data_IF_944270783581
#
_entry.id   IF_944270783581
#
_cell.length_a   1.000
_cell.length_b   1.000
_cell.length_c   1.000
_cell.angle_alpha   90.00
_cell.angle_beta   90.00
_cell.angle_gamma   90.00
#
_symmetry.space_group_name_H-M   'P 1'
#
loop_
_entity.id
_entity.type
_entity.pdbx_description
1 polymer ?
#
# COMPACT_ATOMS: atom_id res chain seq x y z
N UNK A 1 -9.39 -25.31 26.43
CA UNK A 1 -9.14 -23.74 27.09
C UNK A 1 -8.99 -22.80 26.14
N UNK A 2 -10.47 -22.26 26.25
CA UNK A 2 -10.39 -21.38 24.99
C UNK A 2 -10.05 -20.12 25.67
N UNK A 3 -9.90 -18.95 24.93
CA UNK A 3 -9.81 -17.58 25.14
C UNK A 3 -8.27 -17.25 25.29
N UNK A 4 -8.04 -15.97 23.99
CA UNK A 4 -8.97 -15.33 23.42
C UNK A 4 -7.68 -14.41 22.62
N UNK A 5 -8.06 -14.77 21.29
CA UNK A 5 -7.33 -13.42 20.31
C UNK A 5 -8.61 -12.17 19.60
N UNK A 6 -8.22 -11.22 20.77
CA UNK A 6 -8.87 -9.76 20.32
C UNK A 6 -8.52 -9.37 19.01
N UNK A 7 -10.08 -9.16 18.72
CA UNK A 7 -9.64 -8.58 17.15
C UNK A 7 -9.40 -6.74 17.14
N UNK A 8 -8.90 -6.41 15.92
CA UNK A 8 -8.40 -4.92 15.73
C UNK A 8 -8.84 -4.45 14.52
N UNK A 9 -9.96 -4.25 14.31
CA UNK A 9 -10.26 -2.66 12.91
C UNK A 9 -9.57 -3.13 11.81
N UNK A 10 -9.51 -3.82 11.33
CA UNK A 10 -9.42 -4.05 9.74
C UNK A 10 -10.06 -4.76 8.82
N UNK A 11 -10.79 -3.78 8.04
CA UNK A 11 -11.94 -4.21 7.32
C UNK A 11 -11.27 -5.40 6.73
N UNK A 12 -12.47 -6.15 6.34
CA UNK A 12 -12.43 -7.61 5.60
C UNK A 12 -11.56 -7.17 3.98
N UNK A 13 -10.72 -8.23 3.72
CA UNK A 13 -10.02 -8.29 2.64
C UNK A 13 -11.22 -7.92 1.49
N UNK A 14 -12.44 -8.19 1.27
CA UNK A 14 -13.37 -7.75 0.26
C UNK A 14 -14.06 -6.51 0.63
N UNK A 15 -14.25 -6.27 1.68
CA UNK A 15 -13.94 -4.76 2.09
C UNK A 15 -13.13 -3.99 1.65
N UNK A 16 -11.67 -4.33 2.12
CA UNK A 16 -10.19 -3.59 1.29
C UNK A 16 -10.61 -3.47 -0.19
N UNK A 17 -10.66 -4.30 -0.61
CA UNK A 17 -10.95 -4.67 -2.51
C UNK A 17 -12.25 -3.54 -2.91
N UNK A 18 -13.38 -4.07 -2.10
CA UNK A 18 -14.43 -3.55 -2.47
C UNK A 18 -14.06 -1.67 -2.35
N UNK A 19 -13.38 -0.71 -1.91
CA UNK A 19 -13.13 0.24 -1.41
C UNK A 19 -12.06 0.87 -2.16
N UNK A 20 -11.28 0.02 -2.74
CA UNK A 20 -10.15 0.54 -3.59
C UNK A 20 -10.13 0.64 -5.22
N UNK A 21 -9.43 1.45 -4.91
CA UNK A 21 -9.40 1.74 -6.44
C UNK A 21 -8.65 0.76 -7.59
N UNK A 22 -9.28 0.35 -8.33
CA UNK A 22 -8.76 -0.47 -9.65
C UNK A 22 -7.90 0.33 -10.59
N UNK A 23 -6.55 -0.05 -10.71
CA UNK A 23 -5.44 0.46 -11.77
C UNK A 23 -5.28 -0.36 -12.79
N UNK A 24 -5.28 -1.91 -12.09
CA UNK A 24 -5.03 -2.70 -13.17
C UNK A 24 -6.16 -3.87 -13.10
N UNK A 25 -6.97 -4.20 -13.64
CA UNK A 25 -8.18 -5.11 -13.85
C UNK A 25 -7.46 -6.38 -13.24
N UNK A 26 -7.80 -6.96 -11.63
CA UNK A 26 -7.68 -7.92 -11.34
C UNK A 26 -6.25 -8.26 -10.58
N UNK A 27 -5.46 -7.05 -10.64
CA UNK A 27 -3.83 -6.99 -10.74
C UNK A 27 -2.86 -6.04 -9.76
N UNK A 28 -3.80 -4.94 -9.69
CA UNK A 28 -3.55 -3.58 -9.39
C UNK A 28 -4.47 -2.74 -8.77
N UNK A 29 -4.20 -2.88 -7.34
CA UNK A 29 -5.05 -1.74 -6.72
C UNK A 29 -4.47 -0.69 -5.79
N UNK A 30 -5.11 0.32 -5.77
CA UNK A 30 -4.53 1.23 -4.58
C UNK A 30 -5.60 1.46 -3.20
N UNK A 31 -5.59 1.66 -2.23
CA UNK A 31 -6.05 1.50 -1.09
C UNK A 31 -5.62 2.82 0.02
N UNK A 32 -6.35 2.87 0.73
CA UNK A 32 -6.33 4.27 2.02
C UNK A 32 -6.77 3.20 3.38
N UNK A 33 -5.84 3.35 3.94
CA UNK A 33 -5.70 1.89 4.89
C UNK A 33 -5.51 2.83 6.43
N UNK A 34 -6.51 2.22 7.63
CA UNK A 34 -6.04 2.79 8.94
C UNK A 34 -4.67 2.04 9.65
N UNK A 35 -4.84 0.69 9.38
CA UNK A 35 -3.87 -0.21 9.92
C UNK A 35 -3.47 -1.03 9.29
N UNK A 36 -2.39 -1.31 9.01
CA UNK A 36 -1.20 -1.86 8.24
C UNK A 36 -2.05 -3.57 8.03
N UNK A 37 -2.21 -4.05 6.69
CA UNK A 37 -2.83 -5.10 6.70
C UNK A 37 -1.73 -6.63 6.86
N UNK A 38 -2.54 -7.38 6.83
CA UNK A 38 -1.49 -9.24 7.07
C UNK A 38 -1.59 -9.26 5.18
N UNK A 39 -0.81 -9.84 4.46
CA UNK A 39 -0.78 -10.16 3.38
C UNK A 39 -1.20 -11.87 3.31
N UNK A 40 -2.19 -11.80 2.66
CA UNK A 40 -3.23 -13.11 2.28
C UNK A 40 -2.69 -14.18 0.94
N UNK A 41 -3.35 -15.32 1.38
CA UNK A 41 -2.41 -16.47 -0.06
C UNK A 41 -2.95 -15.72 -1.47
N UNK A 42 -4.05 -14.87 -1.59
CA UNK A 42 -4.66 -14.01 -2.61
C UNK A 42 -3.85 -12.80 -2.49
N UNK A 43 -3.51 -12.14 -2.06
CA UNK A 43 -3.82 -10.55 -1.88
C UNK A 43 -1.78 -10.50 -1.36
N UNK A 44 -1.38 -9.56 -2.33
CA UNK A 44 0.28 -8.91 -1.80
C UNK A 44 -0.02 -7.12 -1.27
N UNK A 45 0.10 -6.60 -0.33
CA UNK A 45 -0.24 -5.66 0.52
C UNK A 45 1.11 -4.76 0.82
N UNK A 46 1.15 -3.82 -0.10
CA UNK A 46 2.55 -3.09 0.45
C UNK A 46 2.17 -1.66 0.30
N UNK A 47 3.01 -1.03 1.00
CA UNK A 47 3.24 0.89 1.46
C UNK A 47 4.83 1.22 0.96
N UNK A 48 4.44 2.35 0.82
CA UNK A 48 5.75 3.02 0.42
C UNK A 48 6.01 4.77 1.82
N UNK A 49 4.95 4.73 2.36
CA UNK A 49 5.19 5.64 3.62
C UNK A 49 6.08 5.57 4.14
N UNK A 50 7.06 4.76 4.46
CA UNK A 50 8.04 5.22 5.53
C UNK A 50 9.56 4.87 4.70
N UNK A 51 9.05 4.45 3.30
CA UNK A 51 10.97 4.01 2.56
C UNK A 51 10.80 5.83 1.99
N UNK A 52 10.37 6.62 1.79
CA UNK A 52 10.48 7.93 0.83
C UNK A 52 10.61 9.26 1.55
N UNK A 53 11.80 9.01 2.76
CA UNK A 53 11.62 10.46 3.39
C UNK A 53 12.00 11.26 2.17
N UNK A 54 11.55 12.13 1.89
CA UNK A 54 11.60 13.57 1.47
C UNK A 54 12.59 14.52 2.05
N UNK A 55 14.14 14.50 1.77
CA UNK A 55 14.97 15.50 2.08
C UNK A 55 14.39 16.89 1.47
N UNK A 56 13.23 17.90 2.09
CA UNK A 56 13.04 19.28 1.64
C UNK A 56 14.56 19.48 1.49
N UNK A 57 14.41 19.89 0.42
CA UNK A 57 16.06 20.96 -0.31
C UNK A 57 15.35 22.17 0.30
N UNK A 58 14.10 22.73 0.37
CA UNK A 58 13.64 24.01 0.80
C UNK A 58 12.22 23.93 0.69
N UNK A 59 11.35 24.22 1.72
CA UNK A 59 9.61 24.57 1.81
C UNK A 59 8.43 24.07 0.91
N UNK A 60 9.05 23.44 -0.24
CA UNK A 60 8.15 22.63 -1.49
C UNK A 60 7.05 21.33 -0.71
N UNK A 61 6.61 21.77 -0.62
CA UNK A 61 5.32 20.59 -0.33
C UNK A 61 4.60 20.35 -2.42
N UNK A 62 6.33 20.29 -3.29
CA UNK A 62 5.51 19.85 -4.32
C UNK A 62 5.71 18.44 -4.59
N UNK A 63 5.34 18.26 -5.71
CA UNK A 63 4.54 16.91 -6.31
C UNK A 63 5.87 16.22 -6.01
N UNK A 64 5.98 14.75 -5.35
CA UNK A 64 7.39 13.81 -5.07
C UNK A 64 8.35 14.30 -6.49
N UNK A 65 9.47 14.22 -5.87
CA UNK A 65 10.50 15.05 -6.70
C UNK A 65 10.65 13.31 -7.91
N UNK A 66 10.54 13.30 -9.08
CA UNK A 66 11.01 12.63 -10.21
C UNK A 66 11.68 11.20 -10.10
N UNK A 67 12.49 11.40 -9.33
CA UNK A 67 13.79 10.60 -8.64
C UNK A 67 12.65 9.44 -8.10
N UNK A 68 11.82 10.30 -7.23
CA UNK A 68 10.67 9.35 -6.19
C UNK A 68 9.58 8.42 -6.90
N UNK A 69 9.24 8.62 -8.00
CA UNK A 69 8.18 8.73 -8.97
C UNK A 69 8.97 7.08 -10.09
N UNK A 70 10.03 7.69 -10.14
CA UNK A 70 10.52 6.52 -10.74
C UNK A 70 11.00 5.49 -10.10
N UNK A 71 11.80 5.33 -8.49
CA UNK A 71 11.86 4.73 -7.99
C UNK A 71 10.24 3.80 -7.41
N UNK A 72 9.37 4.66 -7.08
CA UNK A 72 8.13 3.84 -7.36
C UNK A 72 7.62 3.31 -8.32
N UNK A 73 7.96 3.54 -9.20
CA UNK A 73 7.45 2.76 -11.05
C UNK A 73 8.31 1.77 -10.97
N UNK A 74 10.05 1.38 -10.57
CA UNK A 74 10.43 0.64 -10.40
C UNK A 74 10.16 -0.85 -9.86
N UNK A 75 9.39 -0.18 -8.32
CA UNK A 75 9.43 -1.25 -7.60
C UNK A 75 8.26 -1.59 -7.52
N UNK A 76 7.00 -0.96 -8.26
CA UNK A 76 5.96 -1.61 -8.32
C UNK A 76 6.20 -2.54 -9.93
N UNK A 77 6.70 -2.13 -10.61
CA UNK A 77 7.73 -3.59 -11.78
C UNK A 77 7.47 -4.58 -11.37
N UNK A 78 8.79 -4.39 -10.19
CA UNK A 78 9.20 -5.73 -9.58
C UNK A 78 8.36 -6.56 -9.30
N UNK A 79 7.59 -5.68 -8.49
CA UNK A 79 6.25 -6.46 -7.56
C UNK A 79 5.11 -7.05 -8.79
N UNK A 80 4.77 -6.53 -10.10
CA UNK A 80 3.78 -7.14 -11.24
C UNK A 80 4.72 -8.17 -11.59
N UNK A 81 6.44 -8.15 -12.16
CA UNK A 81 6.80 -9.27 -12.43
C UNK A 81 7.55 -10.49 -11.91
N UNK A 82 7.21 -10.49 -10.33
CA UNK A 82 7.30 -11.46 -9.52
C UNK A 82 6.75 -12.41 -9.68
N UNK A 83 7.01 -13.86 -10.21
CA UNK A 83 6.19 -15.22 -10.16
C UNK A 83 5.49 -15.64 -9.42
N UNK A 84 6.58 -15.38 -7.91
CA UNK A 84 5.86 -15.62 -6.76
C UNK A 84 4.48 -14.97 -6.19
N UNK A 85 4.24 -13.75 -6.64
CA UNK A 85 3.16 -12.74 -6.87
C UNK A 85 2.22 -12.91 -8.02
N UNK A 86 3.02 -13.56 -8.81
CA UNK A 86 1.82 -13.97 -10.52
C UNK A 86 0.19 -13.99 -10.28
N UNK A 87 0.16 -14.92 -9.47
CA UNK A 87 -1.66 -15.14 -9.09
C UNK A 87 -2.21 -13.99 -7.66
N UNK A 88 -1.64 -13.52 -7.26
CA UNK A 88 -2.14 -12.43 -5.92
C UNK A 88 -2.38 -11.50 -6.37
N UNK A 89 -3.34 -10.22 -6.31
CA UNK A 89 -3.57 -9.14 -6.60
C UNK A 89 -2.45 -8.41 -5.66
N UNK A 90 -1.76 -7.08 -6.39
CA UNK A 90 -1.02 -6.30 -5.46
C UNK A 90 -1.83 -5.20 -5.07
N UNK A 91 -1.65 -4.69 -3.82
CA UNK A 91 -2.73 -3.75 -3.27
C UNK A 91 -1.79 -2.91 -2.85
N UNK A 92 -1.22 -1.81 -3.33
CA UNK A 92 -0.09 -0.35 -2.77
C UNK A 92 -1.61 0.49 -2.40
N UNK A 93 -1.16 -0.01 -0.59
CA UNK A 93 -1.84 1.33 0.69
C UNK A 93 -1.02 2.14 0.89
N UNK A 94 -1.67 3.69 1.09
CA UNK A 94 -0.99 4.40 1.89
C UNK A 94 -2.05 4.63 3.70
N UNK A 95 -1.48 4.63 4.55
CA UNK A 95 -1.74 5.03 5.54
C UNK A 95 -2.35 6.50 6.14
N UNK A 96 -3.40 6.93 6.84
CA UNK A 96 -3.76 7.94 7.25
C UNK A 96 -2.99 8.23 8.56
N UNK A 97 -1.72 9.46 8.13
CA UNK A 97 -0.97 9.63 9.38
C UNK A 97 -1.65 11.06 10.09
N UNK A 98 -2.24 11.18 10.76
CA UNK A 98 -2.48 12.67 11.26
C UNK A 98 -1.42 13.87 11.24
N UNK A 99 -0.58 13.18 11.73
CA UNK A 99 1.45 13.97 11.44
C UNK A 99 1.11 14.36 9.95
N UNK A 100 0.85 13.72 8.91
CA UNK A 100 1.59 14.00 7.64
C UNK A 100 0.87 15.29 6.66
N UNK A 101 -0.44 15.94 7.78
CA UNK A 101 -0.90 17.04 7.30
C UNK A 101 -0.15 17.65 8.52
N UNK A 102 0.63 18.80 7.49
CA UNK A 102 0.85 20.28 8.48
C UNK A 102 1.31 20.99 7.57
#
# INVERSE_FOLDING_TARGET
MIDGNVGGGGGSETDIIGSASEILKDRLYFATLRIRPKSTINTHFFSIDDEFLYENFYADFGPLNLAVVHRYCTKLNKKLNNSTLGHKRIIHYTTFDPKKTS
#
